data_IF_632498327367
#
_entry.id   IF_632498327367
#
_cell.length_a   1.000
_cell.length_b   1.000
_cell.length_c   1.000
_cell.angle_alpha   90.00
_cell.angle_beta   90.00
_cell.angle_gamma   90.00
#
_symmetry.space_group_name_H-M   'P 1'
#
loop_
_entity.id
_entity.type
_entity.pdbx_description
1 polymer ?
#
# COMPACT_ATOMS: atom_id res chain seq x y z
N UNK A 1 -16.70 -30.77 -50.33
CA UNK A 1 -16.52 -29.74 -49.56
C UNK A 1 -15.51 -30.80 -48.68
N UNK A 2 -14.71 -29.90 -48.62
CA UNK A 2 -13.62 -29.85 -47.44
C UNK A 2 -13.69 -29.28 -46.04
N UNK A 3 -14.00 -29.82 -45.15
CA UNK A 3 -14.18 -29.34 -43.85
C UNK A 3 -12.68 -29.12 -42.77
N UNK A 4 -12.29 -27.97 -43.17
CA UNK A 4 -11.13 -27.10 -42.59
C UNK A 4 -11.14 -27.33 -40.88
N UNK A 5 -10.72 -29.19 -40.49
CA UNK A 5 -10.36 -28.66 -38.97
C UNK A 5 -9.49 -28.06 -38.47
N UNK A 6 -10.15 -26.81 -38.23
CA UNK A 6 -9.41 -26.09 -36.91
C UNK A 6 -7.76 -26.53 -36.07
N UNK A 7 -7.24 -26.88 -36.23
CA UNK A 7 -6.00 -27.09 -35.16
C UNK A 7 -6.27 -26.46 -34.13
N UNK A 8 -6.32 -26.99 -32.96
CA UNK A 8 -6.39 -26.50 -31.72
C UNK A 8 -5.33 -25.90 -31.19
N UNK A 9 -4.94 -24.42 -31.25
CA UNK A 9 -3.70 -23.73 -30.92
C UNK A 9 -3.14 -24.63 -30.02
N UNK A 10 -1.48 -24.96 -30.55
CA UNK A 10 -0.79 -25.72 -29.75
C UNK A 10 -0.25 -25.11 -28.31
N UNK A 11 -0.76 -25.78 -27.03
CA UNK A 11 -0.19 -25.03 -26.02
C UNK A 11 1.35 -25.01 -26.00
N UNK A 12 1.39 -23.84 -25.21
CA UNK A 12 3.33 -23.94 -24.80
C UNK A 12 3.75 -24.98 -23.92
N UNK A 13 5.13 -25.22 -24.10
CA UNK A 13 5.09 -26.75 -23.16
C UNK A 13 5.08 -26.04 -21.72
N UNK A 14 5.22 -25.14 -20.97
CA UNK A 14 4.66 -24.21 -19.58
C UNK A 14 3.39 -24.59 -19.75
N UNK A 15 2.54 -24.10 -20.57
CA UNK A 15 1.14 -23.91 -20.42
C UNK A 15 0.67 -25.28 -19.94
N UNK A 16 1.11 -26.80 -20.61
CA UNK A 16 1.12 -27.68 -20.49
C UNK A 16 0.71 -28.25 -18.78
N UNK A 17 1.77 -28.19 -18.62
CA UNK A 17 2.01 -28.32 -17.02
C UNK A 17 0.53 -27.94 -16.24
N UNK A 18 0.53 -29.07 -15.14
CA UNK A 18 -0.62 -28.37 -14.43
C UNK A 18 -0.28 -27.55 -13.74
N UNK A 19 -2.02 -26.81 -13.13
CA UNK A 19 -2.51 -25.52 -12.67
C UNK A 19 -1.55 -25.17 -11.38
N UNK A 20 -0.97 -26.22 -10.35
CA UNK A 20 -0.44 -26.55 -9.30
C UNK A 20 1.17 -26.61 -9.20
N UNK A 21 1.60 -26.61 -10.72
CA UNK A 21 3.02 -26.33 -10.90
C UNK A 21 3.41 -24.74 -11.22
N UNK A 22 2.42 -24.66 -11.87
CA UNK A 22 2.42 -23.13 -12.43
C UNK A 22 2.38 -22.46 -11.81
N UNK A 23 1.70 -22.44 -10.55
CA UNK A 23 1.20 -21.57 -9.69
C UNK A 23 2.61 -21.34 -8.56
N UNK A 24 3.28 -22.91 -8.54
CA UNK A 24 4.70 -22.64 -7.67
C UNK A 24 5.73 -22.37 -8.30
N UNK A 25 5.79 -22.20 -9.41
CA UNK A 25 6.76 -21.74 -10.33
C UNK A 25 6.33 -19.80 -10.45
N UNK A 26 5.27 -19.78 -10.38
CA UNK A 26 4.88 -18.30 -10.14
C UNK A 26 5.04 -17.31 -8.70
N UNK A 27 4.57 -18.06 -8.15
CA UNK A 27 5.18 -17.92 -6.44
C UNK A 27 6.41 -17.21 -6.47
N UNK A 28 7.38 -18.63 -6.72
CA UNK A 28 8.78 -18.17 -7.11
C UNK A 28 9.48 -17.02 -7.64
N UNK A 29 8.37 -16.87 -8.89
CA UNK A 29 8.77 -15.53 -9.48
C UNK A 29 8.51 -14.02 -9.33
N UNK A 30 7.03 -14.45 -8.26
CA UNK A 30 6.48 -13.35 -7.86
C UNK A 30 7.19 -12.97 -6.47
N UNK A 31 8.14 -12.32 -6.31
CA UNK A 31 8.82 -11.86 -5.40
C UNK A 31 7.77 -10.29 -4.78
N UNK A 32 8.24 -9.97 -3.17
CA UNK A 32 7.51 -8.88 -2.91
C UNK A 32 8.42 -7.81 -3.62
N UNK A 33 7.18 -6.85 -4.01
CA UNK A 33 7.94 -5.72 -4.97
C UNK A 33 7.27 -4.14 -3.73
N UNK A 34 7.98 -3.04 -3.72
CA UNK A 34 7.24 -2.00 -3.29
C UNK A 34 7.43 -0.53 -4.49
N UNK A 35 5.83 -0.45 -4.40
CA UNK A 35 5.91 0.29 -5.31
C UNK A 35 5.26 1.64 -5.46
N UNK A 36 5.52 2.83 -5.34
CA UNK A 36 5.13 3.98 -5.32
C UNK A 36 4.41 4.70 -6.63
N UNK A 37 3.19 4.33 -7.03
CA UNK A 37 2.10 5.01 -7.86
C UNK A 37 2.54 6.70 -7.74
N UNK A 38 2.29 7.22 -8.89
CA UNK A 38 2.85 8.40 -8.98
C UNK A 38 1.06 9.33 -10.47
N UNK A 39 0.82 10.02 -10.19
CA UNK A 39 -0.01 10.57 -11.07
C UNK A 39 0.76 11.64 -11.62
N UNK A 40 1.23 11.58 -12.67
CA UNK A 40 1.99 13.12 -13.43
C UNK A 40 0.84 13.01 -14.98
N UNK A 41 1.19 14.56 -15.22
CA UNK A 41 0.60 15.26 -16.12
C UNK A 41 1.18 14.33 -17.47
N UNK A 42 0.56 13.98 -18.00
CA UNK A 42 0.94 13.43 -20.03
C UNK A 42 1.28 14.81 -20.41
N UNK A 43 2.84 13.98 -20.71
CA UNK A 43 3.49 15.44 -21.21
C UNK A 43 3.53 15.17 -22.72
N UNK A 44 2.49 14.49 -24.07
CA UNK A 44 3.06 14.75 -25.25
C UNK A 44 1.94 15.74 -25.56
N UNK A 45 2.38 16.44 -26.26
CA UNK A 45 1.76 17.46 -26.77
C UNK A 45 0.82 17.40 -27.60
N UNK A 46 1.35 16.59 -28.66
CA UNK A 46 0.72 15.56 -30.01
C UNK A 46 -0.23 15.11 -29.32
N UNK A 47 -0.66 14.52 -28.57
CA UNK A 47 -2.14 13.73 -28.18
C UNK A 47 -2.95 14.54 -27.55
N UNK A 48 -2.87 15.61 -27.27
CA UNK A 48 -4.28 16.39 -25.67
C UNK A 48 -4.05 17.93 -26.16
N UNK A 49 -4.06 18.52 -27.26
CA UNK A 49 -3.97 19.68 -27.56
C UNK A 49 -5.09 20.73 -26.28
N UNK A 50 -6.05 20.12 -26.16
CA UNK A 50 -7.40 20.96 -25.84
C UNK A 50 -7.54 20.67 -24.27
N UNK A 51 -7.01 19.76 -23.67
CA UNK A 51 -7.02 19.00 -22.08
C UNK A 51 -5.57 18.81 -21.27
N UNK A 52 -5.58 19.09 -20.35
CA UNK A 52 -4.53 18.60 -19.55
C UNK A 52 -4.73 16.41 -19.09
N UNK A 53 -4.31 15.34 -19.52
CA UNK A 53 -4.78 14.47 -19.11
C UNK A 53 -3.34 14.04 -18.03
N UNK A 54 -4.06 13.12 -17.47
CA UNK A 54 -2.99 12.49 -16.30
C UNK A 54 -2.97 11.05 -16.00
N UNK A 55 -1.57 10.49 -16.47
CA UNK A 55 -1.47 9.36 -16.11
C UNK A 55 -1.02 9.03 -14.99
N UNK A 56 -1.37 7.05 -14.75
CA UNK A 56 -0.42 6.84 -13.55
C UNK A 56 0.75 5.93 -13.98
N UNK A 57 1.84 6.35 -13.28
CA UNK A 57 3.25 5.97 -13.21
C UNK A 57 3.40 5.01 -12.25
N UNK A 58 4.87 4.27 -12.46
CA UNK A 58 5.47 3.51 -11.03
C UNK A 58 6.53 4.19 -10.49
N UNK A 59 7.45 4.03 -9.56
CA UNK A 59 8.29 4.35 -9.26
C UNK A 59 8.77 2.98 -7.90
N UNK A 60 9.85 2.31 -8.51
CA UNK A 60 10.04 0.50 -7.96
C UNK A 60 10.95 1.62 -6.60
N UNK A 61 10.42 0.79 -5.36
CA UNK A 61 11.46 1.24 -4.15
C UNK A 61 11.70 -0.13 -3.80
N UNK A 62 12.35 -0.30 -2.52
CA UNK A 62 13.16 -1.16 -1.84
C UNK A 62 11.72 -1.66 -0.84
N UNK A 63 11.34 -2.87 -0.87
CA UNK A 63 10.49 -3.36 -0.63
C UNK A 63 10.77 -3.50 0.98
N UNK A 64 9.62 -3.85 1.87
CA UNK A 64 9.90 -4.18 3.13
C UNK A 64 9.78 -5.54 3.04
N UNK A 65 10.26 -5.99 4.21
CA UNK A 65 10.42 -7.86 4.48
C UNK A 65 9.31 -7.76 5.21
N UNK A 66 8.06 -9.30 4.61
CA UNK A 66 6.82 -9.30 4.58
C UNK A 66 6.61 -9.44 6.27
N UNK A 67 7.30 -10.64 6.84
CA UNK A 67 7.57 -10.49 8.28
C UNK A 67 7.58 -9.64 9.55
N UNK A 68 8.92 -8.64 9.18
CA UNK A 68 9.44 -7.56 9.97
C UNK A 68 9.05 -6.05 9.46
N UNK A 69 8.25 -6.21 8.45
CA UNK A 69 8.10 -4.91 7.91
C UNK A 69 8.86 -3.77 8.07
N UNK A 70 10.14 -4.49 7.75
CA UNK A 70 11.46 -2.87 7.87
C UNK A 70 11.80 -3.09 6.69
N UNK A 71 12.47 -1.76 6.22
CA UNK A 71 13.12 -1.80 4.86
C UNK A 71 14.68 -2.20 5.21
N UNK A 72 14.85 -3.43 4.63
CA UNK A 72 15.91 -3.87 4.06
C UNK A 72 17.27 -3.02 3.80
N UNK A 73 18.29 -2.22 3.81
CA UNK A 73 18.83 -1.54 2.97
C UNK A 73 19.83 -2.40 1.81
N UNK A 74 20.12 -4.02 1.82
CA UNK A 74 20.44 -4.61 1.42
C UNK A 74 20.16 -5.34 0.55
N UNK A 75 18.51 -5.44 0.50
CA UNK A 75 17.65 -6.21 0.06
C UNK A 75 17.94 -5.84 -1.86
N UNK A 76 18.31 -6.96 -2.60
CA UNK A 76 18.29 -6.80 -4.26
C UNK A 76 16.84 -5.95 -4.70
N UNK A 77 17.14 -5.22 -5.84
CA UNK A 77 15.83 -5.08 -6.34
C UNK A 77 15.63 -5.87 -7.57
N UNK A 78 14.73 -6.72 -7.36
CA UNK A 78 14.58 -7.59 -9.04
C UNK A 78 13.58 -6.71 -9.65
N UNK A 79 13.73 -6.64 -11.02
CA UNK A 79 12.71 -6.02 -11.71
C UNK A 79 11.32 -6.27 -11.56
N UNK A 80 10.65 -5.43 -11.88
CA UNK A 80 8.99 -6.46 -11.55
C UNK A 80 8.68 -6.78 -12.77
N UNK A 81 8.01 -7.95 -12.72
CA UNK A 81 7.94 -9.43 -13.53
C UNK A 81 6.96 -9.02 -14.66
N UNK A 82 6.42 -7.72 -15.71
CA UNK A 82 5.37 -7.53 -15.83
C UNK A 82 5.45 -8.27 -17.12
N UNK A 83 6.55 -8.74 -18.16
CA UNK A 83 6.41 -9.16 -19.16
C UNK A 83 5.97 -10.03 -18.57
N UNK A 84 4.94 -11.26 -17.80
CA UNK A 84 4.43 -12.09 -17.22
C UNK A 84 3.36 -11.89 -17.86
N UNK A 85 2.89 -11.03 -17.54
CA UNK A 85 0.92 -10.39 -17.47
C UNK A 85 1.02 -9.85 -18.76
N UNK A 86 1.90 -9.61 -19.48
CA UNK A 86 1.47 -9.54 -21.02
C UNK A 86 1.83 -10.17 -22.05
N UNK A 87 2.28 -11.43 -21.88
CA UNK A 87 2.62 -12.56 -22.42
C UNK A 87 1.42 -13.47 -23.37
N UNK A 88 0.80 -13.47 -22.47
CA UNK A 88 -1.10 -14.60 -23.37
C UNK A 88 -1.73 -14.06 -21.93
N UNK A 89 -3.28 -14.55 -23.03
CA UNK A 89 -4.30 -14.21 -21.89
C UNK A 89 -4.56 -15.52 -20.71
N UNK A 90 -3.89 -16.37 -20.56
CA UNK A 90 -4.25 -17.69 -19.66
C UNK A 90 -2.86 -17.18 -18.68
N UNK A 91 -1.99 -16.82 -18.82
CA UNK A 91 -0.81 -16.53 -17.78
C UNK A 91 -1.16 -15.17 -17.40
N UNK A 92 -1.72 -14.19 -18.06
CA UNK A 92 -2.59 -13.09 -17.46
C UNK A 92 -3.77 -13.19 -15.91
N UNK A 93 -4.24 -14.36 -16.58
CA UNK A 93 -5.36 -14.60 -15.48
C UNK A 93 -4.74 -15.51 -13.97
N UNK A 94 -3.57 -16.24 -14.29
CA UNK A 94 -3.02 -16.74 -13.64
C UNK A 94 -2.09 -15.62 -12.50
N UNK A 95 -1.98 -14.63 -12.99
CA UNK A 95 -0.52 -13.88 -12.31
C UNK A 95 -1.25 -13.17 -11.64
N UNK A 96 -2.41 -12.20 -11.92
CA UNK A 96 -3.02 -11.10 -11.74
C UNK A 96 -3.08 -10.92 -10.77
N UNK A 97 -3.66 -11.94 -9.98
CA UNK A 97 -4.12 -11.29 -8.66
C UNK A 97 -2.80 -11.90 -7.54
N UNK A 98 -2.04 -12.70 -8.04
CA UNK A 98 -0.40 -12.75 -7.33
C UNK A 98 0.45 -11.89 -7.72
N UNK A 99 0.34 -11.24 -8.55
CA UNK A 99 0.90 -9.59 -8.79
C UNK A 99 0.50 -8.36 -7.99
N UNK A 100 -0.76 -8.34 -7.70
CA UNK A 100 -1.01 -7.85 -7.29
C UNK A 100 -1.03 -7.87 -5.81
N UNK A 101 -1.48 -8.95 -5.24
CA UNK A 101 -0.63 -9.70 -3.65
C UNK A 101 0.87 -9.35 -3.42
N UNK A 102 1.50 -9.73 -4.07
CA UNK A 102 3.08 -9.39 -3.98
C UNK A 102 3.41 -7.92 -3.86
N UNK A 103 2.80 -6.65 -4.55
CA UNK A 103 3.00 -5.38 -4.20
C UNK A 103 2.16 -4.66 -3.53
N UNK A 104 3.52 -4.26 -2.89
CA UNK A 104 3.49 -3.08 -2.30
C UNK A 104 3.29 -1.68 -2.33
N UNK A 105 2.23 -0.72 -1.90
CA UNK A 105 1.25 -0.12 -3.06
C UNK A 105 1.66 0.96 -2.26
N UNK A 106 2.10 2.17 -1.97
CA UNK A 106 2.79 3.44 -1.91
C UNK A 106 1.50 4.92 -2.53
N UNK A 107 0.92 5.69 -2.02
CA UNK A 107 -0.15 6.21 -2.14
C UNK A 107 0.22 8.15 -1.39
N UNK A 108 0.97 8.88 -2.24
CA UNK A 108 1.21 9.91 -1.34
C UNK A 108 0.16 11.30 -1.58
N UNK A 109 -0.99 10.69 -2.64
CA UNK A 109 -1.92 11.94 -2.68
C UNK A 109 -3.35 10.74 -2.80
N UNK A 110 -4.81 11.42 -2.12
CA UNK A 110 -5.97 10.59 -2.59
C UNK A 110 -6.24 10.57 -3.95
N UNK A 111 -5.80 11.23 -4.60
CA UNK A 111 -6.02 11.57 -5.94
C UNK A 111 -5.34 10.48 -6.96
N UNK A 112 -4.32 9.86 -6.71
CA UNK A 112 -3.59 8.97 -7.08
C UNK A 112 -4.39 7.71 -6.54
N UNK A 113 -4.57 7.44 -5.06
CA UNK A 113 -5.23 5.79 -4.96
C UNK A 113 -6.68 6.07 -5.53
N UNK A 114 -7.28 7.11 -5.38
CA UNK A 114 -8.88 6.97 -6.09
C UNK A 114 -8.67 6.94 -7.92
N UNK A 115 -7.91 7.50 -8.57
CA UNK A 115 -7.60 6.97 -9.74
C UNK A 115 -6.76 5.47 -9.55
N UNK A 116 -6.20 5.17 -8.90
CA UNK A 116 -5.59 3.66 -9.16
C UNK A 116 -7.27 3.23 -8.78
N UNK A 117 -7.60 3.06 -7.94
CA UNK A 117 -9.10 2.28 -7.43
C UNK A 117 -9.77 2.46 -8.49
N UNK A 118 -10.04 3.60 -9.08
CA UNK A 118 -11.15 3.41 -10.41
C UNK A 118 -10.58 2.43 -11.54
N UNK A 119 -9.01 2.58 -11.92
CA UNK A 119 -9.02 1.90 -13.12
C UNK A 119 -8.33 0.21 -12.90
N UNK A 120 -8.48 0.16 -11.49
CA UNK A 120 -7.88 -1.19 -11.33
C UNK A 120 -9.15 -2.16 -11.62
N UNK A 121 -9.07 -3.21 -12.08
CA UNK A 121 -9.65 -4.59 -12.03
C UNK A 121 -10.31 -5.25 -10.82
N UNK A 122 -11.33 -5.49 -10.42
CA UNK A 122 -12.09 -5.90 -9.19
C UNK A 122 -11.18 -7.05 -8.77
N UNK A 123 -10.77 -8.17 -9.47
CA UNK A 123 -10.74 -8.94 -8.76
C UNK A 123 -8.87 -8.54 -8.22
N UNK A 124 -8.10 -7.18 -8.98
CA UNK A 124 -7.07 -7.14 -8.22
C UNK A 124 -6.99 -6.30 -7.29
N UNK A 125 -8.02 -5.03 -6.81
CA UNK A 125 -8.56 -4.77 -6.13
C UNK A 125 -9.01 -5.80 -4.83
N UNK A 126 -9.16 -6.52 -4.79
CA UNK A 126 -9.16 -7.36 -3.92
C UNK A 126 -8.01 -8.20 -3.57
N UNK A 127 -6.81 -8.68 -4.21
CA UNK A 127 -5.60 -8.80 -3.98
C UNK A 127 -5.36 -7.84 -3.40
N UNK A 128 -4.92 -6.83 -3.27
CA UNK A 128 -4.24 -5.99 -2.68
C UNK A 128 -4.00 -6.08 -1.05
N UNK A 129 -2.67 -6.56 -0.62
CA UNK A 129 -2.23 -6.85 0.80
C UNK A 129 -1.80 -5.92 1.23
N UNK A 130 -1.15 -4.78 0.84
CA UNK A 130 -0.27 -4.34 1.82
C UNK A 130 -0.44 -2.97 0.93
N UNK A 131 -0.53 -1.83 1.33
CA UNK A 131 -0.74 -0.29 0.99
C UNK A 131 -0.28 0.56 2.35
N UNK A 132 0.55 1.44 1.73
CA UNK A 132 1.27 2.73 2.75
C UNK A 132 0.45 3.76 1.98
N UNK A 133 0.09 4.75 2.99
CA UNK A 133 -0.42 5.65 2.89
C UNK A 133 0.08 6.99 3.50
N UNK A 134 0.76 8.10 2.60
CA UNK A 134 1.50 9.14 3.27
C UNK A 134 -0.19 10.44 2.86
N UNK A 135 -0.09 10.92 3.78
CA UNK A 135 -1.00 11.83 3.71
C UNK A 135 -0.68 13.36 4.69
N UNK A 136 -0.41 14.63 3.81
CA UNK A 136 -0.42 15.66 4.39
C UNK A 136 -1.96 16.56 4.29
N UNK A 137 -2.39 16.86 5.80
CA UNK A 137 -3.65 17.24 5.98
C UNK A 137 -3.69 19.19 4.97
N UNK A 138 -4.74 19.40 5.03
CA UNK A 138 -5.27 20.84 4.79
C UNK A 138 -4.83 21.55 5.88
N UNK A 139 -4.00 22.48 6.07
CA UNK A 139 -4.10 23.75 7.10
C UNK A 139 -5.42 24.64 7.05
N UNK A 140 -5.41 24.66 8.89
CA UNK A 140 -6.65 25.82 8.88
C UNK A 140 -6.34 27.10 8.10
N UNK A 141 -7.86 27.29 7.70
CA UNK A 141 -7.56 28.46 6.84
C UNK A 141 -8.06 29.34 7.52
N UNK A 142 -7.13 30.45 7.45
CA UNK A 142 -7.16 32.06 7.86
C UNK A 142 -8.68 33.15 7.62
N UNK A 143 -8.69 32.56 6.18
CA UNK A 143 -10.01 33.57 5.57
C UNK A 143 -11.07 32.53 5.48
N UNK A 144 -12.56 32.86 5.69
CA UNK A 144 -13.48 31.86 5.83
C UNK A 144 -13.97 31.00 4.49
N UNK A 145 -13.65 31.96 3.21
CA UNK A 145 -13.75 31.53 1.99
C UNK A 145 -12.91 30.28 1.51
N UNK A 146 -11.60 30.28 2.40
CA UNK A 146 -10.95 28.71 2.29
C UNK A 146 -11.09 27.38 2.95
N UNK A 147 -12.29 27.85 3.64
CA UNK A 147 -12.82 26.57 5.03
C UNK A 147 -13.55 25.77 3.55
N UNK A 148 -14.07 26.04 2.89
CA UNK A 148 -14.53 25.28 1.42
C UNK A 148 -13.58 24.52 0.88
N UNK A 149 -12.45 24.53 0.24
CA UNK A 149 -11.05 23.87 0.41
C UNK A 149 -10.73 22.62 1.25
N UNK A 150 -10.73 23.01 2.99
CA UNK A 150 -10.48 22.16 3.37
C UNK A 150 -10.90 21.42 3.96
N UNK A 151 -12.71 21.27 3.69
CA UNK A 151 -13.74 20.60 4.14
C UNK A 151 -13.74 19.84 2.56
N UNK A 152 -13.21 20.54 1.40
CA UNK A 152 -13.36 19.22 0.57
C UNK A 152 -12.32 18.38 0.69
N UNK A 153 -10.65 18.59 0.86
CA UNK A 153 -9.76 18.11 1.23
C UNK A 153 -10.03 17.10 2.03
N UNK A 154 -10.66 16.99 3.46
CA UNK A 154 -10.74 15.99 4.34
C UNK A 154 -11.93 15.41 4.02
N UNK A 155 -12.94 15.54 3.40
CA UNK A 155 -13.86 14.63 2.61
C UNK A 155 -13.24 13.78 1.89
N UNK A 156 -12.34 14.44 1.02
CA UNK A 156 -11.27 13.69 -0.23
C UNK A 156 -10.73 12.24 0.42
N UNK A 157 -10.17 12.56 2.02
CA UNK A 157 -9.02 11.61 2.63
C UNK A 157 -10.26 10.23 3.16
N UNK A 158 -11.50 11.05 3.61
CA UNK A 158 -12.52 10.20 4.29
C UNK A 158 -12.96 9.02 3.25
N UNK A 159 -12.86 9.55 2.12
CA UNK A 159 -13.76 8.84 1.03
C UNK A 159 -12.41 7.97 0.66
N UNK A 160 -11.67 8.37 0.95
CA UNK A 160 -9.88 7.56 0.08
C UNK A 160 -9.89 6.32 0.85
N UNK A 161 -9.87 6.69 1.77
CA UNK A 161 -10.16 5.54 3.36
C UNK A 161 -11.15 4.92 3.18
N UNK A 162 -11.98 4.99 3.06
CA UNK A 162 -13.41 4.05 2.66
C UNK A 162 -13.54 3.71 1.45
N UNK A 163 -13.04 4.35 0.54
CA UNK A 163 -12.90 3.51 -1.03
C UNK A 163 -11.86 2.26 -0.51
N UNK A 164 -10.28 2.53 0.45
CA UNK A 164 -9.76 1.65 0.26
C UNK A 164 -9.77 0.56 0.97
N UNK A 165 -11.12 0.89 1.91
CA UNK A 165 -11.33 -0.47 2.54
C UNK A 165 -12.42 -1.45 2.04
N UNK A 166 -13.47 -0.60 1.39
CA UNK A 166 -14.37 -1.04 0.35
C UNK A 166 -13.89 -2.00 -0.41
N UNK A 167 -12.91 -1.40 -1.34
CA UNK A 167 -12.40 -2.10 -2.37
C UNK A 167 -11.38 -3.05 -2.39
N UNK A 168 -10.22 -3.13 -1.37
CA UNK A 168 -9.18 -4.28 -0.81
C UNK A 168 -9.52 -4.72 0.61
N UNK A 169 -10.67 -6.03 0.14
CA UNK A 169 -11.07 -6.48 1.02
C UNK A 169 -9.97 -7.45 1.95
N UNK A 170 -8.91 -7.94 0.90
CA UNK A 170 -7.94 -9.15 1.51
C UNK A 170 -6.59 -7.73 1.98
N UNK A 171 -6.51 -6.53 2.06
CA UNK A 171 -5.97 -5.62 2.88
C UNK A 171 -5.35 -6.35 4.59
N UNK A 172 -4.01 -6.92 4.33
CA UNK A 172 -3.86 -7.17 5.58
C UNK A 172 -2.08 -5.70 6.72
N UNK A 173 -1.45 -5.44 5.49
CA UNK A 173 -0.46 -4.53 6.09
C UNK A 173 -0.80 -3.25 5.76
N UNK A 174 -1.05 -2.20 6.70
CA UNK A 174 -1.60 -0.77 6.53
C UNK A 174 -0.38 0.22 7.00
N UNK A 175 0.68 0.79 6.41
CA UNK A 175 1.69 2.09 6.62
C UNK A 175 0.74 2.99 6.30
N UNK A 176 0.86 4.20 7.33
CA UNK A 176 0.32 5.31 7.39
C UNK A 176 0.96 6.37 7.98
N UNK A 177 1.68 7.31 6.86
CA UNK A 177 2.42 8.60 7.51
C UNK A 177 1.80 10.01 6.91
N UNK A 178 1.24 10.57 8.13
CA UNK A 178 0.52 11.54 8.45
C UNK A 178 0.83 13.06 8.93
N UNK A 179 1.12 13.96 8.23
CA UNK A 179 0.96 15.07 8.82
C UNK A 179 -0.58 15.52 9.26
N UNK A 180 -0.36 15.61 10.37
CA UNK A 180 -1.79 16.59 10.60
C UNK A 180 -1.24 18.70 11.00
N UNK A 181 -2.17 19.04 10.17
CA UNK A 181 -2.29 20.57 10.05
C UNK A 181 -3.02 20.99 10.53
N UNK A 182 -4.70 20.23 11.13
CA UNK A 182 -5.62 20.84 11.88
C UNK A 182 -5.05 21.76 13.67
N UNK A 183 -6.09 22.53 13.88
CA UNK A 183 -5.91 23.58 14.24
C UNK A 183 -6.84 24.19 14.75
N UNK A 184 -7.38 24.85 16.21
CA UNK A 184 -6.79 23.45 17.73
C UNK A 184 -7.45 22.55 17.38
N UNK A 185 -6.52 21.59 17.94
CA UNK A 185 -7.13 19.93 18.07
C UNK A 185 -6.58 19.72 19.89
N UNK A 186 -6.93 18.52 20.55
CA UNK A 186 -6.68 18.03 21.32
C UNK A 186 -5.70 16.88 21.33
N UNK A 187 -5.42 15.83 20.08
CA UNK A 187 -5.19 15.03 19.64
C UNK A 187 -6.14 13.49 20.39
N UNK A 188 -6.98 13.73 20.65
CA UNK A 188 -7.61 12.94 20.89
C UNK A 188 -7.88 11.75 19.47
N UNK A 189 -7.79 10.39 19.91
CA UNK A 189 -8.60 9.77 18.84
C UNK A 189 -10.10 9.44 19.01
N UNK A 190 -10.82 9.37 17.92
CA UNK A 190 -11.92 9.88 17.54
C UNK A 190 -12.61 11.45 17.12
N UNK A 191 -11.17 12.25 17.41
CA UNK A 191 -11.59 13.50 16.57
C UNK A 191 -11.39 13.56 15.03
N UNK A 192 -11.74 14.47 13.97
CA UNK A 192 -12.28 14.71 12.74
C UNK A 192 -10.70 14.11 12.14
N UNK A 193 -9.51 14.49 12.68
CA UNK A 193 -8.56 13.61 12.01
C UNK A 193 -8.43 12.33 12.10
N UNK A 194 -8.60 11.87 12.63
CA UNK A 194 -8.71 10.22 13.11
C UNK A 194 -9.57 9.13 12.72
N UNK A 195 -10.81 9.76 12.26
CA UNK A 195 -12.25 9.34 12.11
C UNK A 195 -11.79 8.40 10.54
N UNK A 196 -11.20 8.99 9.12
CA UNK A 196 -10.70 7.75 8.12
C UNK A 196 -10.11 7.11 7.95
N UNK A 197 -9.11 6.82 9.51
CA UNK A 197 -8.57 5.19 9.86
C UNK A 197 -9.16 4.72 11.04
N UNK A 198 -9.69 5.57 11.88
CA UNK A 198 -10.88 4.61 12.65
C UNK A 198 -11.75 3.95 11.78
N UNK A 199 -12.29 4.00 10.74
CA UNK A 199 -13.19 3.32 9.71
C UNK A 199 -12.36 2.04 9.06
N UNK A 200 -11.37 1.73 9.16
CA UNK A 200 -10.50 0.11 8.81
C UNK A 200 -10.67 -0.65 10.41
N UNK A 201 -11.01 -0.14 11.34
CA UNK A 201 -11.39 -0.83 12.59
C UNK A 201 -12.54 -1.23 12.47
N UNK A 202 -13.76 -0.41 12.34
CA UNK A 202 -15.16 -0.79 12.80
C UNK A 202 -15.40 -1.48 11.36
N UNK A 203 -15.40 -1.58 10.62
CA UNK A 203 -16.03 -1.88 8.87
C UNK A 203 -14.59 -2.54 8.05
N UNK A 204 -13.54 -2.28 8.53
CA UNK A 204 -12.65 -3.17 7.66
C UNK A 204 -12.06 -4.59 7.80
N UNK A 205 -11.16 -4.70 6.97
CA UNK A 205 -10.56 -6.14 6.58
C UNK A 205 -9.28 -6.36 8.01
N UNK A 206 -9.87 -7.56 8.52
CA UNK A 206 -8.94 -7.28 10.03
C UNK A 206 -7.32 -7.49 9.78
N UNK A 207 -6.75 -6.81 9.99
CA UNK A 207 -5.17 -6.31 9.80
C UNK A 207 -4.21 -7.08 10.29
N UNK A 208 -3.49 -7.78 9.78
CA UNK A 208 -2.12 -8.32 10.42
C UNK A 208 -1.01 -7.40 11.42
N UNK A 209 -1.08 -6.11 10.20
CA UNK A 209 -0.01 -4.96 11.02
C UNK A 209 -0.94 -3.92 10.00
N UNK A 210 -0.48 -2.76 11.49
CA UNK A 210 -0.94 -1.71 11.45
C UNK A 210 0.39 -0.65 11.79
N UNK A 211 1.40 0.05 11.27
CA UNK A 211 2.48 1.34 11.66
C UNK A 211 1.65 2.65 11.01
N UNK A 212 1.52 3.01 12.39
CA UNK A 212 1.11 4.63 11.82
C UNK A 212 2.08 5.93 12.53
N UNK A 213 2.56 6.71 11.49
CA UNK A 213 3.22 7.56 12.06
C UNK A 213 2.89 8.89 12.07
N UNK A 214 2.36 10.27 12.99
CA UNK A 214 2.17 11.15 13.20
C UNK A 214 3.32 12.30 13.02
N UNK A 215 3.11 13.11 12.49
CA UNK A 215 3.79 14.50 12.28
C UNK A 215 2.51 15.56 12.50
N UNK A 216 3.15 16.66 13.59
CA UNK A 216 2.86 17.80 13.85
C UNK A 216 3.58 18.78 14.89
N UNK A 217 3.92 19.93 14.36
CA UNK A 217 4.80 20.43 14.93
C UNK A 217 4.82 21.13 16.45
N UNK A 218 3.25 20.89 16.53
CA UNK A 218 2.92 21.51 18.10
C UNK A 218 3.08 20.35 19.35
N UNK A 219 2.82 19.07 18.54
CA UNK A 219 3.09 18.17 20.17
C UNK A 219 4.52 17.64 19.95
N UNK A 220 4.81 17.00 21.08
CA UNK A 220 5.87 16.55 21.01
C UNK A 220 5.78 14.89 20.98
N UNK A 221 7.15 14.31 20.51
CA UNK A 221 6.78 12.93 19.81
C UNK A 221 6.41 11.69 20.39
N UNK A 222 6.14 12.11 21.66
CA UNK A 222 5.82 10.96 22.63
C UNK A 222 4.56 11.06 22.44
N UNK A 223 3.89 12.34 22.73
CA UNK A 223 2.32 12.37 22.94
C UNK A 223 1.56 11.69 20.83
N UNK A 224 2.48 12.32 20.43
CA UNK A 224 1.76 11.67 18.80
C UNK A 224 2.15 10.40 18.71
N UNK A 225 2.82 9.54 19.44
CA UNK A 225 3.34 8.26 19.25
C UNK A 225 2.27 7.50 20.15
N UNK A 226 1.99 7.98 21.14
CA UNK A 226 0.92 7.52 21.79
C UNK A 226 -0.69 7.34 21.60
N UNK A 227 -0.73 8.81 20.75
CA UNK A 227 -2.25 8.76 19.94
C UNK A 227 -1.89 7.41 18.57
N UNK A 228 -1.03 7.76 18.10
CA UNK A 228 -0.75 6.89 16.90
C UNK A 228 -1.01 5.25 17.40
N UNK A 229 -0.14 4.57 18.84
CA UNK A 229 -0.44 3.29 19.35
C UNK A 229 -1.65 3.17 19.49
N UNK A 230 -2.37 3.77 20.16
CA UNK A 230 -3.89 4.32 20.27
C UNK A 230 -4.87 3.54 19.13
N UNK A 231 -4.09 4.12 18.29
CA UNK A 231 -4.70 3.94 16.39
C UNK A 231 -4.59 2.74 16.08
N UNK A 232 -2.98 2.14 16.29
CA UNK A 232 -2.82 0.81 15.98
C UNK A 232 -3.61 -0.03 16.98
N UNK A 233 -3.64 -0.31 18.07
CA UNK A 233 -4.55 -1.02 19.04
C UNK A 233 -6.12 -1.19 18.23
N UNK A 234 -6.37 -0.18 17.96
CA UNK A 234 -7.92 -0.05 17.43
C UNK A 234 -8.15 -0.68 16.20
N UNK A 235 -6.98 -0.48 15.11
CA UNK A 235 -7.25 -1.39 13.96
C UNK A 235 -6.82 -2.56 13.91
N UNK A 236 -5.76 -2.59 14.70
CA UNK A 236 -4.66 -4.03 14.00
C UNK A 236 -5.93 -5.12 15.19
N UNK A 237 -5.33 -6.38 14.29
CA UNK A 237 -6.01 -7.82 15.74
C UNK A 237 -5.03 -7.32 17.03
N UNK A 238 -5.84 -7.86 17.85
CA UNK A 238 -5.75 -8.00 19.31
C UNK A 238 -4.48 -8.52 19.58
N UNK A 239 -4.38 -9.88 18.82
CA UNK A 239 -2.94 -10.97 19.34
C UNK A 239 -1.93 -10.31 18.08
N UNK A 240 -2.28 -9.65 17.65
CA UNK A 240 -1.06 -8.88 16.89
C UNK A 240 -0.47 -8.29 17.17
N UNK A 241 -1.25 -7.36 17.80
CA UNK A 241 -0.94 -5.92 18.49
C UNK A 241 -0.12 -6.88 19.99
N UNK A 242 -0.70 -7.61 21.04
CA UNK A 242 0.46 -7.85 21.70
C UNK A 242 1.17 -8.34 21.00
N UNK A 243 1.50 -9.51 19.91
CA UNK A 243 2.67 -10.03 19.61
C UNK A 243 3.80 -8.58 19.30
N UNK A 244 3.56 -7.40 18.34
CA UNK A 244 4.08 -6.39 18.47
C UNK A 244 4.36 -5.32 19.30
N UNK A 245 3.47 -5.25 20.51
CA UNK A 245 4.15 -4.52 21.90
C UNK A 245 5.17 -5.80 22.52
N UNK A 246 5.07 -6.98 22.73
CA UNK A 246 6.09 -7.81 23.68
C UNK A 246 7.40 -7.39 22.78
N UNK A 247 7.69 -7.65 21.15
CA UNK A 247 8.63 -7.34 20.39
C UNK A 247 9.56 -6.26 20.78
N UNK A 248 8.56 -4.96 21.07
CA UNK A 248 8.68 -3.98 21.17
C UNK A 248 9.45 -4.00 22.44
N UNK A 249 9.19 -4.12 23.56
CA UNK A 249 9.44 -4.44 24.81
C UNK A 249 10.94 -5.32 25.08
N UNK A 250 10.63 -6.45 24.24
CA UNK A 250 11.28 -7.21 24.28
C UNK A 250 13.02 -6.50 23.64
N UNK A 251 13.09 -5.58 22.93
CA UNK A 251 13.88 -4.80 22.23
C UNK A 251 14.34 -3.67 23.34
N UNK A 252 13.21 -3.20 23.59
CA UNK A 252 13.63 -2.02 24.92
C UNK A 252 14.63 -2.58 25.96
N UNK A 253 13.67 -4.26 26.64
CA UNK A 253 14.47 -4.67 27.57
C UNK A 253 16.19 -5.34 27.10
N UNK A 254 16.40 -6.00 26.02
CA UNK A 254 17.32 -5.87 25.43
C UNK A 254 18.61 -5.31 24.99
N UNK A 255 18.24 -3.92 25.58
CA UNK A 255 19.59 -2.58 25.80
C UNK A 255 19.81 -2.80 23.48
N UNK A 256 20.84 -1.91 23.37
CA UNK A 256 21.69 -1.74 22.41
C UNK A 256 22.71 -2.89 22.37
N UNK A 257 22.24 -3.84 21.27
CA UNK A 257 22.66 -4.96 20.82
C UNK A 257 24.20 -4.38 20.28
N UNK A 258 25.20 -4.70 20.99
CA UNK A 258 26.56 -4.43 20.38
C UNK A 258 26.68 -5.97 19.80
N UNK A 259 26.89 -5.13 18.46
CA UNK A 259 26.88 -5.84 16.95
C UNK A 259 28.70 -6.37 17.53
N UNK A 260 28.98 -7.15 17.80
CA UNK A 260 30.33 -8.11 17.80
C UNK A 260 30.44 -8.08 16.40
N UNK A 261 31.30 -7.23 15.29
CA UNK A 261 32.38 -7.40 14.56
C UNK A 261 33.35 -8.52 14.39
N UNK A 262 32.28 -9.96 14.24
CA UNK A 262 33.74 -11.08 14.41
C UNK A 262 34.49 -10.54 12.84
N UNK A 263 35.85 -10.31 12.66
CA UNK A 263 36.30 -10.07 11.80
C UNK A 263 36.89 -11.56 11.81
N UNK A 264 36.28 -11.91 10.42
CA UNK A 264 37.21 -13.20 10.33
C UNK A 264 38.78 -12.79 9.48
N UNK A 265 38.84 -12.91 10.15
CA UNK A 265 40.94 -13.19 9.49
C UNK A 265 41.13 -14.92 8.58
N UNK A 266 40.91 -14.48 7.62
CA UNK A 266 41.78 -15.39 6.16
C UNK A 266 43.13 -15.69 6.32
#
# INVERSE_FOLDING_TARGET
MSMTTKSSPRLSPFQRLPGELRWAIYEHVFTVHRVEVLRLKDKDPKKHAKRVHYRLYQRQLRPRNPGTQVIDSRSPRYPIPFALLLTCRSMYRDTLCLFYARTQFIFNTTRTLARFLKITNQDAQLAVQHVELNHVMYSEPALLHNRWWKAMSDMAWYNACDDLRVYCKSLKVLHVDMSIRDWPIDLIVGELWSLPLLAFARYGPVMDWVDIRLHMPRFQEDKLAEAARELEEKIMKHTAFQIRRDERLARELAGPVKAKVLRLVF
#
